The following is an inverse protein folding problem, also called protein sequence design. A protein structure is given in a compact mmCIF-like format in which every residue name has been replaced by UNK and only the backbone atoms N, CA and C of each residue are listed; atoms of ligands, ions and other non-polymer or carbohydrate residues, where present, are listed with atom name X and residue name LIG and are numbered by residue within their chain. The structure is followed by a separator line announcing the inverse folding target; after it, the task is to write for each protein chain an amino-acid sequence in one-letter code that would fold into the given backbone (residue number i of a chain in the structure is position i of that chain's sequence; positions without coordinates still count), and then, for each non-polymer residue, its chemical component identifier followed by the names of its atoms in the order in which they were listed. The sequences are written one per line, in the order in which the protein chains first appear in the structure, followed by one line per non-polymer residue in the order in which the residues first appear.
data_IF_650202249505
#
_entry.id   IF_650202249505
#
_cell.length_a   1.000
_cell.length_b   1.000
_cell.length_c   1.000
_cell.angle_alpha   90.00
_cell.angle_beta   90.00
_cell.angle_gamma   90.00
#
_symmetry.space_group_name_H-M   'P 1'
#
loop_
_entity.id
_entity.type
_entity.pdbx_description
1 polymer ?
#
# COMPACT_ATOMS: atom_id res chain seq x y z
N UNK A 1 -8.88 -3.45 -33.34
CA UNK A 1 -9.76 -2.58 -32.06
C UNK A 1 -8.50 -2.37 -30.66
N UNK A 2 -8.53 -1.46 -29.80
CA UNK A 2 -7.48 -0.94 -29.18
C UNK A 2 -8.23 -2.41 -27.72
N UNK A 3 -7.45 -2.92 -26.87
CA UNK A 3 -7.70 -3.50 -26.25
C UNK A 3 -8.19 -2.55 -24.71
N UNK A 4 -9.48 -2.49 -23.82
CA UNK A 4 -9.50 -1.66 -23.05
C UNK A 4 -10.22 -2.71 -22.33
N UNK A 5 -8.97 -2.57 -21.12
CA UNK A 5 -9.13 -3.11 -19.88
C UNK A 5 -10.16 -3.00 -18.91
N UNK A 6 -11.08 -1.57 -18.76
CA UNK A 6 -11.67 -1.29 -18.11
C UNK A 6 -12.55 0.07 -18.81
N UNK A 7 -13.19 0.62 -18.54
CA UNK A 7 -14.43 1.47 -18.62
C UNK A 7 -14.74 2.37 -17.11
N UNK A 8 -14.76 3.72 -16.95
CA UNK A 8 -15.57 4.21 -15.83
C UNK A 8 -16.09 5.06 -16.89
N UNK A 9 -17.16 5.88 -15.92
CA UNK A 9 -18.21 6.66 -16.23
C UNK A 9 -18.65 7.85 -15.11
N UNK A 10 -17.40 9.25 -15.63
CA UNK A 10 -17.89 10.58 -14.84
C UNK A 10 -16.44 10.57 -14.13
N UNK A 11 -16.39 11.23 -13.54
CA UNK A 11 -15.52 11.78 -12.10
C UNK A 11 -15.63 12.98 -11.03
N UNK A 12 -15.82 12.42 -10.11
CA UNK A 12 -16.16 13.03 -8.92
C UNK A 12 -17.68 13.24 -8.69
N UNK A 13 -18.45 12.87 -9.18
CA UNK A 13 -19.85 12.62 -9.11
C UNK A 13 -20.68 12.57 -8.10
N UNK A 14 -19.73 11.41 -6.89
CA UNK A 14 -20.36 10.65 -5.63
C UNK A 14 -20.69 11.64 -4.86
N UNK A 15 -21.73 11.40 -3.80
CA UNK A 15 -22.23 12.44 -2.75
C UNK A 15 -22.12 13.50 -3.17
N UNK A 16 -21.78 14.79 -2.47
CA UNK A 16 -21.68 15.98 -2.66
C UNK A 16 -21.05 16.12 -4.06
N UNK A 17 -19.91 16.20 -4.78
CA UNK A 17 -19.57 15.92 -5.43
C UNK A 17 -18.34 17.04 -5.84
N UNK A 18 -17.80 17.17 -6.83
CA UNK A 18 -16.76 18.38 -7.28
C UNK A 18 -17.26 18.78 -8.48
N UNK A 19 -18.27 20.28 -8.52
CA UNK A 19 -18.04 21.10 -9.53
C UNK A 19 -19.65 20.24 -9.94
N UNK A 20 -19.99 19.01 -10.16
CA UNK A 20 -21.49 18.89 -9.98
C UNK A 20 -21.78 17.34 -9.40
N UNK A 21 -22.60 17.02 -9.12
CA UNK A 21 -22.89 15.31 -8.44
C UNK A 21 -24.64 15.43 -9.35
N UNK A 22 -24.42 13.70 -9.32
CA UNK A 22 -25.75 12.84 -9.66
C UNK A 22 -25.80 12.16 -8.47
N UNK A 23 -27.44 11.69 -8.40
CA UNK A 23 -27.34 10.93 -7.22
C UNK A 23 -27.67 9.52 -7.66
N UNK A 24 -27.24 8.94 -6.38
CA UNK A 24 -27.00 7.02 -6.77
C UNK A 24 -27.89 6.27 -7.44
N UNK A 25 -29.11 6.51 -7.40
CA UNK A 25 -30.13 6.06 -8.58
C UNK A 25 -30.52 6.20 -9.75
N UNK A 26 -29.79 7.78 -10.20
CA UNK A 26 -30.04 7.65 -11.47
C UNK A 26 -28.40 7.27 -12.01
N UNK A 27 -27.10 7.91 -11.53
CA UNK A 27 -26.25 6.89 -11.88
C UNK A 27 -25.91 5.46 -11.87
N UNK A 28 -27.29 4.93 -11.26
CA UNK A 28 -26.91 3.68 -11.25
C UNK A 28 -27.76 2.82 -12.04
N UNK A 29 -28.77 3.39 -12.60
CA UNK A 29 -29.40 3.55 -13.92
C UNK A 29 -28.62 3.79 -15.25
N UNK A 30 -27.96 4.73 -14.81
CA UNK A 30 -27.12 5.27 -16.18
C UNK A 30 -25.79 4.36 -16.22
N UNK A 31 -25.34 3.78 -15.52
CA UNK A 31 -24.13 2.23 -15.29
C UNK A 31 -24.89 1.16 -15.88
N UNK A 32 -26.57 1.09 -15.79
CA UNK A 32 -27.01 -0.61 -16.41
C UNK A 32 -27.24 -0.40 -17.64
N UNK A 33 -27.54 0.64 -18.31
CA UNK A 33 -27.19 1.30 -20.06
C UNK A 33 -25.41 1.30 -20.39
N UNK A 34 -24.94 1.69 -19.81
CA UNK A 34 -23.55 1.81 -19.96
C UNK A 34 -22.71 0.15 -20.24
N UNK A 35 -22.89 -0.40 -19.04
CA UNK A 35 -23.38 -2.05 -18.90
C UNK A 35 -23.81 -2.91 -20.42
N UNK A 36 -25.01 -2.32 -20.79
CA UNK A 36 -25.43 -3.07 -22.08
C UNK A 36 -25.10 -2.39 -23.55
N UNK A 37 -24.12 -1.06 -23.55
CA UNK A 37 -23.70 -0.42 -24.68
C UNK A 37 -22.01 -1.60 -24.18
N UNK A 38 -21.43 -1.50 -23.47
CA UNK A 38 -20.41 -2.19 -23.39
C UNK A 38 -20.67 -3.58 -23.91
N UNK A 39 -21.38 -4.14 -23.34
CA UNK A 39 -22.26 -5.61 -23.75
C UNK A 39 -22.23 -6.10 -25.04
N UNK A 40 -22.83 -5.14 -25.98
CA UNK A 40 -23.03 -5.17 -27.24
C UNK A 40 -21.46 -4.58 -28.02
N UNK A 41 -20.70 -3.92 -27.61
CA UNK A 41 -19.75 -3.39 -28.25
C UNK A 41 -18.57 -4.60 -28.13
N UNK A 42 -18.89 -5.32 -27.28
CA UNK A 42 -17.78 -6.42 -26.60
C UNK A 42 -18.23 -8.03 -26.87
N UNK A 43 -18.88 -7.88 -27.39
CA UNK A 43 -20.00 -9.04 -27.96
C UNK A 43 -18.93 -10.19 -28.28
N UNK A 44 -18.03 -10.28 -28.80
CA UNK A 44 -17.25 -11.06 -29.66
C UNK A 44 -15.59 -10.82 -28.77
N UNK A 45 -15.63 -10.49 -28.02
CA UNK A 45 -14.27 -9.99 -27.23
C UNK A 45 -14.44 -10.66 -25.61
N UNK A 46 -13.61 -11.30 -25.10
CA UNK A 46 -13.40 -11.64 -24.09
C UNK A 46 -11.84 -12.18 -23.67
N UNK A 47 -11.34 -11.71 -22.26
CA UNK A 47 -12.78 -11.33 -21.51
C UNK A 47 -13.62 -9.78 -21.90
N UNK A 48 -14.30 -9.89 -21.06
CA UNK A 48 -15.29 -8.30 -21.72
C UNK A 48 -13.92 -6.92 -20.68
N UNK A 49 -14.72 -6.15 -21.07
CA UNK A 49 -13.90 -5.09 -20.03
C UNK A 49 -14.72 -4.81 -18.43
N UNK A 50 -13.61 -4.41 -17.73
CA UNK A 50 -14.83 -3.84 -16.42
C UNK A 50 -15.41 -2.58 -16.27
N UNK A 51 -16.46 -2.71 -15.52
CA UNK A 51 -17.08 -1.49 -15.48
C UNK A 51 -16.64 -0.93 -14.07
N UNK A 52 -15.74 0.17 -13.78
CA UNK A 52 -15.19 0.86 -12.99
C UNK A 52 -16.18 1.70 -12.43
N UNK A 53 -16.65 2.26 -11.27
CA UNK A 53 -17.54 3.26 -10.86
C UNK A 53 -17.58 3.44 -9.29
N UNK A 54 -17.41 4.91 -8.69
CA UNK A 54 -17.92 6.13 -9.37
C UNK A 54 -17.16 6.75 -9.71
N UNK A 55 -15.58 6.73 -9.19
CA UNK A 55 -14.56 7.10 -9.41
C UNK A 55 -14.51 8.43 -8.90
N UNK A 56 -15.02 8.82 -7.18
CA UNK A 56 -15.34 9.75 -6.64
C UNK A 56 -14.78 9.47 -5.20
N UNK A 57 -15.26 10.52 -4.39
CA UNK A 57 -15.64 10.12 -2.64
C UNK A 57 -15.97 9.08 -2.00
N UNK A 58 -15.80 8.53 -1.09
CA UNK A 58 -16.54 7.56 -0.91
C UNK A 58 -17.49 8.19 0.26
N UNK A 59 -18.84 8.11 -0.14
CA UNK A 59 -19.99 8.28 0.55
C UNK A 59 -20.85 7.23 1.22
N UNK A 60 -20.87 6.94 2.14
CA UNK A 60 -21.49 5.57 2.93
C UNK A 60 -22.67 5.20 2.12
N UNK A 61 -23.69 6.36 2.30
CA UNK A 61 -24.83 5.88 1.84
C UNK A 61 -25.52 6.01 0.08
N UNK A 62 -24.55 7.17 -0.20
CA UNK A 62 -24.37 7.07 -2.19
C UNK A 62 -23.82 5.63 -2.70
N UNK A 63 -22.64 5.12 -1.54
CA UNK A 63 -22.28 3.53 -2.52
C UNK A 63 -23.00 2.52 -1.90
N UNK A 64 -23.30 2.67 -0.98
CA UNK A 64 -24.58 1.21 -0.45
C UNK A 64 -25.93 1.44 -1.74
N UNK A 65 -26.18 2.23 -2.14
CA UNK A 65 -27.58 2.54 -2.90
C UNK A 65 -26.90 2.76 -4.24
N UNK A 66 -25.68 3.23 -4.86
CA UNK A 66 -25.27 2.55 -6.02
C UNK A 66 -25.21 1.07 -6.36
N UNK A 67 -24.97 0.35 -5.64
CA UNK A 67 -24.47 -1.32 -5.82
C UNK A 67 -26.03 -1.77 -5.36
N UNK A 68 -26.71 -1.16 -4.69
CA UNK A 68 -28.18 -1.40 -4.39
C UNK A 68 -29.06 -1.61 -5.84
N UNK A 69 -28.89 -0.57 -6.50
CA UNK A 69 -29.58 -0.32 -7.84
C UNK A 69 -28.92 -0.70 -8.43
N UNK A 70 -27.75 -0.96 -8.75
CA UNK A 70 -26.97 -1.16 -10.08
C UNK A 70 -26.93 -3.10 -10.14
N UNK A 71 -27.04 -3.46 -8.88
CA UNK A 71 -26.83 -4.89 -9.07
C UNK A 71 -25.81 -5.87 -9.53
N UNK A 72 -25.80 -7.57 -8.99
CA UNK A 72 -24.25 -7.82 -9.71
C UNK A 72 -23.61 -7.86 -11.08
N UNK A 73 -24.81 -7.75 -12.10
CA UNK A 73 -24.24 -8.26 -13.55
C UNK A 73 -23.46 -6.20 -13.92
N UNK A 74 -23.29 -5.51 -13.44
CA UNK A 74 -23.15 -4.06 -13.49
C UNK A 74 -21.52 -3.54 -13.26
N UNK A 75 -21.72 -3.63 -11.92
CA UNK A 75 -20.39 -2.80 -11.17
C UNK A 75 -19.65 -3.75 -10.74
N UNK A 76 -18.55 -3.73 -11.51
CA UNK A 76 -17.32 -4.73 -11.51
C UNK A 76 -16.58 -4.60 -10.10
N UNK A 77 -16.19 -3.22 -10.25
CA UNK A 77 -15.13 -2.72 -9.45
C UNK A 77 -15.76 -1.30 -8.50
N UNK A 78 -15.57 -1.35 -7.25
CA UNK A 78 -15.86 -0.01 -6.75
C UNK A 78 -14.84 0.80 -6.11
N UNK A 79 -14.46 1.79 -7.46
CA UNK A 79 -13.44 2.80 -7.04
C UNK A 79 -13.69 4.18 -5.84
N UNK A 80 -12.55 4.36 -5.21
CA UNK A 80 -12.80 5.68 -4.47
C UNK A 80 -11.42 6.32 -4.75
N UNK A 81 -11.75 8.17 -4.57
CA UNK A 81 -10.68 8.55 -4.91
C UNK A 81 -10.07 9.10 -3.40
N UNK A 82 -8.90 9.36 -3.10
CA UNK A 82 -8.31 9.39 -1.78
C UNK A 82 -7.54 10.59 -2.10
N UNK A 83 -7.21 11.99 -1.10
CA UNK A 83 -6.82 13.03 -0.69
C UNK A 83 -6.64 13.32 1.12
N UNK A 84 -5.81 12.69 1.63
CA UNK A 84 -6.17 12.85 2.96
C UNK A 84 -5.10 13.20 3.97
N UNK A 85 -4.08 14.10 3.04
CA UNK A 85 -3.20 15.31 3.50
C UNK A 85 -3.77 16.11 3.56
N UNK A 86 -4.56 16.69 2.83
CA UNK A 86 -5.34 18.52 2.90
C UNK A 86 -5.07 18.85 1.27
N UNK A 87 -4.89 20.36 1.39
CA UNK A 87 -4.83 21.01 -0.27
C UNK A 87 -2.77 21.02 0.09
N UNK A 88 -2.66 21.03 -1.26
CA UNK A 88 -1.55 21.49 -1.60
C UNK A 88 -0.84 22.77 -1.39
N UNK A 89 -1.27 23.73 -0.98
CA UNK A 89 -0.95 24.94 -0.68
C UNK A 89 -0.86 25.12 0.85
N UNK A 90 -1.53 23.96 1.68
CA UNK A 90 -1.56 23.48 2.97
C UNK A 90 0.14 23.80 3.91
N UNK A 91 0.79 24.62 4.34
CA UNK A 91 1.77 24.70 4.97
C UNK A 91 2.15 23.48 6.37
N UNK A 92 1.23 22.54 6.65
CA UNK A 92 0.89 21.38 7.11
C UNK A 92 0.77 20.58 6.69
N UNK A 93 1.50 20.08 5.18
CA UNK A 93 1.51 18.73 4.74
C UNK A 93 2.67 17.72 5.29
N UNK A 94 3.76 18.60 5.66
CA UNK A 94 5.01 17.92 5.94
C UNK A 94 4.85 17.55 7.46
N UNK A 95 4.08 18.16 8.25
CA UNK A 95 3.67 17.71 9.75
C UNK A 95 2.80 17.07 9.58
N UNK A 96 1.82 16.66 8.58
CA UNK A 96 0.67 15.47 8.51
C UNK A 96 1.59 14.31 7.97
N UNK A 97 2.18 14.22 6.62
CA UNK A 97 2.60 12.84 6.40
C UNK A 97 3.82 12.44 7.53
N UNK A 98 4.46 13.32 8.69
CA UNK A 98 5.36 12.65 9.66
C UNK A 98 4.13 12.12 11.21
N UNK A 99 3.18 12.53 11.08
CA UNK A 99 1.92 12.12 11.90
C UNK A 99 1.60 10.79 11.81
N UNK A 100 1.78 9.55 12.38
CA UNK A 100 1.66 8.80 12.30
C UNK A 100 -0.40 8.61 12.54
N UNK A 101 -0.66 9.21 14.01
CA UNK A 101 -2.02 8.98 13.92
C UNK A 101 -2.73 10.08 12.76
N UNK A 102 -2.40 11.23 11.92
CA UNK A 102 -2.67 11.46 10.99
C UNK A 102 -3.04 10.60 9.50
N UNK A 103 -2.18 10.09 9.46
CA UNK A 103 -1.95 9.20 8.61
C UNK A 103 -3.25 7.62 8.70
N UNK A 104 -3.27 7.38 10.10
CA UNK A 104 -4.28 6.23 10.59
C UNK A 104 -5.41 6.39 10.32
N UNK A 105 -6.19 7.82 10.19
CA UNK A 105 -7.19 8.15 9.94
C UNK A 105 -8.14 7.85 9.01
N UNK A 106 -6.95 7.22 7.56
CA UNK A 106 -7.68 6.78 6.53
C UNK A 106 -8.03 5.26 6.58
N UNK A 107 -7.85 4.43 7.70
CA UNK A 107 -8.39 3.00 7.63
C UNK A 107 -9.78 3.29 7.88
N UNK A 108 -10.75 4.41 8.42
CA UNK A 108 -12.35 4.27 8.38
C UNK A 108 -12.85 4.14 7.11
N UNK A 109 -12.27 4.86 6.09
CA UNK A 109 -12.90 4.84 4.78
C UNK A 109 -12.70 3.38 4.03
N UNK A 110 -11.34 2.99 4.34
CA UNK A 110 -10.96 1.75 3.90
C UNK A 110 -11.93 0.94 4.54
N UNK A 111 -11.60 0.74 5.92
CA UNK A 111 -12.74 -0.35 6.41
C UNK A 111 -14.68 -0.08 6.29
N UNK A 112 -14.91 0.74 6.06
CA UNK A 112 -16.03 1.38 6.25
C UNK A 112 -16.60 0.97 4.17
N UNK A 113 -15.45 1.38 3.50
CA UNK A 113 -15.87 0.58 1.92
C UNK A 113 -15.96 -0.85 2.12
N UNK A 114 -14.79 -1.69 3.16
CA UNK A 114 -15.27 -3.27 2.82
C UNK A 114 -16.25 -3.69 3.32
N UNK A 115 -16.54 -3.19 4.54
CA UNK A 115 -18.48 -3.34 5.38
C UNK A 115 -19.52 -3.29 4.01
N UNK A 116 -19.16 -1.87 3.43
CA UNK A 116 -20.28 -1.99 2.09
C UNK A 116 -20.17 -2.45 1.20
N UNK A 117 -19.36 -3.10 0.61
CA UNK A 117 -18.95 -4.22 -0.32
C UNK A 117 -19.56 -5.48 0.14
N UNK A 118 -19.11 -5.84 1.60
CA UNK A 118 -19.62 -7.27 2.18
C UNK A 118 -21.11 -7.24 2.34
N UNK A 119 -21.68 -5.90 2.66
CA UNK A 119 -22.60 -5.93 2.79
C UNK A 119 -23.88 -5.77 1.33
N UNK A 120 -23.09 -4.70 0.49
CA UNK A 120 -24.68 -4.94 -0.29
C UNK A 120 -23.72 -5.32 -2.13
N UNK A 121 -22.34 -5.22 -2.00
CA UNK A 121 -21.80 -5.54 -3.34
C UNK A 121 -20.57 -6.62 -3.38
N UNK A 122 -21.29 -8.21 -2.66
CA UNK A 122 -19.96 -9.43 -2.49
C UNK A 122 -19.28 -9.87 -3.56
N UNK A 123 -19.79 -9.19 -5.06
CA UNK A 123 -19.67 -9.61 -6.21
C UNK A 123 -18.15 -8.30 -6.27
N UNK A 124 -18.35 -7.16 -6.03
CA UNK A 124 -17.21 -6.19 -6.64
C UNK A 124 -16.14 -6.51 -5.32
N UNK A 125 -14.77 -5.64 -6.05
CA UNK A 125 -13.84 -5.39 -5.32
C UNK A 125 -13.59 -3.86 -5.54
N UNK A 126 -12.55 -3.51 -4.57
CA UNK A 126 -12.36 -2.14 -3.95
C UNK A 126 -10.67 -1.28 -4.29
N UNK A 127 -11.03 -0.58 -5.14
CA UNK A 127 -9.73 0.08 -5.97
C UNK A 127 -10.01 1.93 -5.43
N UNK A 128 -8.69 2.20 -5.09
CA UNK A 128 -8.16 3.40 -5.51
C UNK A 128 -8.11 3.84 -6.56
N UNK A 129 -9.18 4.81 -7.34
CA UNK A 129 -9.32 5.01 -8.69
C UNK A 129 -7.87 6.12 -9.00
N UNK A 130 -8.36 6.91 -7.78
CA UNK A 130 -7.31 8.37 -7.68
C UNK A 130 -6.96 8.62 -6.41
N UNK A 131 -5.62 9.05 -6.57
CA UNK A 131 -5.04 9.56 -5.28
C UNK A 131 -3.74 9.88 -5.56
N UNK A 132 -3.47 11.58 -4.65
CA UNK A 132 -2.09 11.98 -4.89
C UNK A 132 -1.89 12.86 -3.48
N UNK A 133 -2.61 12.23 -2.04
CA UNK A 133 -2.21 12.62 -1.25
C UNK A 133 -2.81 14.18 -0.91
N UNK A 134 -2.48 15.11 -1.45
CA UNK A 134 -2.79 16.53 -1.14
C UNK A 134 -3.32 16.89 -3.00
N UNK A 135 -4.94 17.30 -2.28
CA UNK A 135 -5.15 17.57 -3.72
C UNK A 135 -4.50 18.86 -3.96
N UNK A 136 -5.27 19.61 -5.29
CA UNK A 136 -4.96 20.82 -5.44
C UNK A 136 -3.75 20.81 -6.28
N UNK A 137 -3.36 19.61 -6.81
CA UNK A 137 -2.04 19.54 -7.43
C UNK A 137 -0.82 18.89 -6.26
N UNK A 138 -0.92 18.79 -5.51
CA UNK A 138 -0.04 18.41 -4.09
C UNK A 138 0.47 19.68 -3.87
N UNK A 139 1.49 19.73 -3.03
CA UNK A 139 2.47 20.59 -2.86
C UNK A 139 3.54 20.86 -2.87
N UNK A 140 3.78 21.95 -3.49
CA UNK A 140 5.12 22.16 -3.82
C UNK A 140 6.51 22.60 -3.11
N UNK A 141 7.31 21.47 -3.20
CA UNK A 141 8.56 20.82 -2.40
C UNK A 141 8.17 20.21 -1.29
N UNK A 142 7.04 19.28 -1.58
CA UNK A 142 6.35 18.63 -0.56
C UNK A 142 6.08 17.15 -1.12
N UNK A 143 5.19 17.66 -2.56
CA UNK A 143 4.52 16.25 -3.02
C UNK A 143 4.96 15.68 -3.79
N UNK A 144 6.71 16.33 -4.34
CA UNK A 144 7.62 15.85 -5.19
C UNK A 144 8.83 15.88 -4.65
N UNK A 145 9.18 15.42 -3.40
CA UNK A 145 10.27 15.12 -2.60
C UNK A 145 10.47 13.87 -1.92
N UNK A 146 11.36 13.60 -1.03
CA UNK A 146 11.34 12.29 -0.18
C UNK A 146 10.26 11.96 0.95
N UNK A 147 10.02 13.03 1.50
CA UNK A 147 9.00 13.23 2.22
C UNK A 147 7.60 12.73 2.08
N UNK A 148 7.11 13.06 0.64
CA UNK A 148 5.95 12.32 0.17
C UNK A 148 6.01 10.76 -0.34
N UNK A 149 7.17 9.93 0.38
CA UNK A 149 7.11 8.72 -0.01
C UNK A 149 6.44 8.01 1.13
N UNK A 150 7.08 8.55 2.49
CA UNK A 150 6.33 7.96 4.08
C UNK A 150 4.99 7.83 3.84
N UNK A 151 4.34 9.02 2.96
CA UNK A 151 2.68 8.85 2.96
C UNK A 151 2.59 7.73 1.87
N UNK A 152 3.04 8.18 0.90
CA UNK A 152 2.76 7.32 -0.48
C UNK A 152 2.91 5.55 0.00
N UNK A 153 4.35 4.98 0.43
CA UNK A 153 4.29 3.29 0.99
C UNK A 153 3.51 3.00 2.03
N UNK A 154 2.95 4.23 2.77
CA UNK A 154 1.91 4.05 3.90
C UNK A 154 0.58 3.57 3.64
N UNK A 155 0.35 4.21 2.65
CA UNK A 155 -1.04 4.02 1.81
C UNK A 155 -0.99 3.16 0.96
N UNK A 156 0.00 2.74 0.06
CA UNK A 156 0.22 1.56 -0.39
C UNK A 156 0.02 0.24 0.42
N UNK A 157 0.84 -0.10 1.37
CA UNK A 157 0.14 -0.85 2.95
C UNK A 157 -0.80 -0.78 3.02
N UNK A 158 -1.53 0.39 3.83
CA UNK A 158 -2.85 0.68 4.33
C UNK A 158 -3.81 0.16 3.71
N UNK A 159 -4.11 0.35 2.01
CA UNK A 159 -4.84 -0.07 1.41
C UNK A 159 -4.64 -1.59 1.07
N UNK A 160 -4.05 -1.83 0.88
CA UNK A 160 -3.37 -3.26 0.39
C UNK A 160 -4.17 -4.60 2.09
N UNK A 161 -3.53 -3.89 3.36
CA UNK A 161 -4.28 -4.15 4.15
C UNK A 161 -5.78 -4.52 4.21
N UNK A 162 -6.28 -3.63 3.80
CA UNK A 162 -7.76 -3.56 3.43
C UNK A 162 -8.35 -3.86 2.59
N UNK A 163 -7.84 -5.21 2.12
CA UNK A 163 -8.31 -5.47 0.72
C UNK A 163 -8.31 -5.11 -0.66
N UNK A 164 -7.84 -3.75 -0.83
CA UNK A 164 -8.32 -2.86 -1.88
C UNK A 164 -7.14 -3.30 -2.90
N UNK A 165 -7.70 -4.02 -3.93
CA UNK A 165 -6.91 -4.43 -5.31
C UNK A 165 -5.90 -3.73 -6.23
N UNK A 166 -6.34 -2.46 -6.49
CA UNK A 166 -5.36 -1.47 -7.63
C UNK A 166 -5.22 -0.10 -6.36
N UNK A 167 -4.45 0.65 -6.76
CA UNK A 167 -4.15 1.93 -6.38
C UNK A 167 -3.37 2.99 -7.19
N UNK A 168 -4.37 3.41 -8.00
CA UNK A 168 -3.74 4.76 -9.10
C UNK A 168 -3.45 5.60 -8.44
N UNK A 169 -2.20 5.56 -8.80
CA UNK A 169 -1.26 7.06 -8.12
C UNK A 169 -1.55 8.46 -9.06
N UNK A 170 -2.51 9.57 -9.22
CA UNK A 170 -2.50 10.74 -9.47
C UNK A 170 -1.10 11.38 -9.13
N UNK A 171 -0.28 11.62 -10.39
CA UNK A 171 -0.11 10.72 -10.97
C UNK A 171 0.65 10.33 -11.53
N UNK A 172 0.96 9.96 -13.39
CA UNK A 172 2.38 9.63 -13.45
C UNK A 172 3.12 10.98 -13.82
N UNK A 173 2.24 11.98 -14.80
CA UNK A 173 3.16 13.23 -15.46
C UNK A 173 1.88 14.38 -14.76
N UNK A 174 1.93 15.34 -14.04
CA UNK A 174 1.59 16.52 -13.80
C UNK A 174 1.11 17.08 -12.27
N UNK A 175 1.77 17.85 -12.04
CA UNK A 175 1.44 18.70 -10.66
C UNK A 175 2.65 18.41 -9.96
N UNK A 176 2.42 18.73 -8.63
CA UNK A 176 3.67 18.52 -7.50
C UNK A 176 3.75 17.01 -7.14
N UNK A 177 2.65 16.31 -7.13
CA UNK A 177 2.21 14.94 -7.02
C UNK A 177 2.87 13.92 -7.91
N UNK A 178 3.29 14.44 -9.33
CA UNK A 178 3.55 13.95 -10.35
C UNK A 178 4.96 12.67 -10.06
N UNK A 179 4.86 11.40 -10.52
CA UNK A 179 5.94 10.28 -10.32
C UNK A 179 7.10 11.12 -11.05
N UNK A 180 6.95 11.70 -12.54
CA UNK A 180 7.88 12.19 -13.03
C UNK A 180 8.09 13.58 -12.77
N UNK A 181 8.88 14.19 -13.34
CA UNK A 181 8.83 15.46 -13.04
C UNK A 181 8.24 16.38 -14.55
N UNK A 182 7.09 17.01 -14.73
CA UNK A 182 6.43 17.40 -15.35
C UNK A 182 7.21 18.22 -16.93
N UNK A 183 8.61 18.42 -17.10
CA UNK A 183 8.83 19.23 -17.83
C UNK A 183 10.18 18.27 -18.23
N UNK A 184 10.93 17.77 -17.33
CA UNK A 184 12.20 16.80 -17.24
C UNK A 184 11.95 15.48 -17.54
N UNK A 185 10.70 14.67 -17.47
CA UNK A 185 10.48 13.49 -17.56
C UNK A 185 11.43 12.58 -16.89
N UNK A 186 12.27 13.32 -15.52
CA UNK A 186 13.09 12.73 -14.60
C UNK A 186 12.29 12.45 -13.40
N UNK A 187 12.50 10.80 -12.83
CA UNK A 187 11.18 10.25 -11.94
C UNK A 187 11.93 11.00 -10.64
N UNK A 188 10.70 11.30 -9.90
CA UNK A 188 10.70 12.47 -8.16
C UNK A 188 11.25 10.54 -7.80
N UNK A 189 11.35 10.82 -6.01
CA UNK A 189 11.43 10.17 -4.97
C UNK A 189 10.60 9.08 -5.05
N UNK A 190 8.84 8.98 -5.33
CA UNK A 190 7.68 8.53 -4.94
C UNK A 190 7.69 7.33 -6.30
N UNK A 191 8.70 7.84 -7.19
CA UNK A 191 8.77 6.68 -8.66
C UNK A 191 9.18 5.60 -8.01
N UNK A 192 10.82 5.79 -7.65
CA UNK A 192 11.01 4.96 -7.12
C UNK A 192 10.93 3.81 -5.47
N UNK A 193 10.19 4.41 -4.79
CA UNK A 193 9.33 4.04 -4.22
C UNK A 193 8.05 2.95 -4.60
N UNK A 194 7.79 3.67 -5.63
CA UNK A 194 6.51 2.61 -6.55
C UNK A 194 7.22 1.22 -7.07
N UNK A 195 8.10 1.93 -7.87
CA UNK A 195 9.05 0.78 -8.44
C UNK A 195 9.70 -0.36 -7.51
N UNK A 196 10.15 -0.37 -6.35
CA UNK A 196 10.53 -1.24 -5.46
C UNK A 196 9.73 -1.64 -4.89
N UNK A 197 8.23 -1.16 -4.42
CA UNK A 197 7.15 -1.30 -3.83
C UNK A 197 6.48 -2.84 -5.11
N UNK A 198 6.80 -2.65 -6.20
CA UNK A 198 5.96 -3.24 -7.55
C UNK A 198 7.26 -4.31 -7.88
N UNK A 199 8.69 -4.06 -7.35
CA UNK A 199 9.74 -5.47 -7.47
C UNK A 199 9.41 -6.53 -6.67
N UNK A 200 8.88 -5.42 -5.49
CA UNK A 200 9.33 -6.59 -4.41
C UNK A 200 8.03 -7.30 -3.60
N UNK A 201 7.27 -6.27 -3.36
CA UNK A 201 5.88 -6.74 -2.55
C UNK A 201 5.11 -7.13 -3.58
N UNK A 202 4.80 -8.76 -2.99
CA UNK A 202 3.66 -9.58 -4.32
C UNK A 202 2.08 -9.59 -3.46
N UNK A 203 1.42 -9.93 -3.99
CA UNK A 203 0.09 -10.21 -3.75
C UNK A 203 -0.62 -10.68 -2.71
N UNK A 204 -0.32 -11.99 -1.82
CA UNK A 204 -0.33 -11.97 -0.71
C UNK A 204 -0.11 -11.01 0.57
N UNK A 205 -0.88 -10.78 1.11
CA UNK A 205 -0.91 -9.67 2.09
C UNK A 205 -0.90 -10.80 3.01
N UNK A 206 0.14 -10.07 4.19
CA UNK A 206 -0.13 -10.37 5.56
C UNK A 206 -0.22 -9.49 6.71
N UNK A 207 -1.21 -10.22 7.67
CA UNK A 207 -1.32 -9.47 9.00
C UNK A 207 0.08 -9.42 9.70
N UNK A 208 0.64 -8.65 10.39
CA UNK A 208 1.37 -8.10 11.42
C UNK A 208 0.62 -7.50 13.02
N UNK A 209 1.69 -8.47 13.53
CA UNK A 209 1.02 -7.92 15.18
C UNK A 209 2.12 -7.08 15.52
N UNK A 210 2.40 -5.66 16.48
CA UNK A 210 3.31 -5.25 16.78
C UNK A 210 3.22 -4.59 17.74
N UNK A 211 4.15 -4.70 18.80
CA UNK A 211 4.03 -3.90 20.25
C UNK A 211 4.90 -2.24 19.81
N UNK A 212 5.50 -1.92 18.84
CA UNK A 212 6.10 -0.76 18.37
C UNK A 212 5.43 0.21 18.74
N UNK A 213 6.43 1.29 18.86
CA UNK A 213 5.66 2.54 18.33
C UNK A 213 5.09 2.90 17.10
N UNK A 214 3.72 4.03 17.25
CA UNK A 214 3.29 4.16 16.08
C UNK A 214 3.76 4.81 15.25
N UNK A 215 5.13 5.19 15.12
CA UNK A 215 6.05 6.31 14.70
C UNK A 215 6.90 5.20 13.64
N UNK A 216 6.93 3.43 13.84
CA UNK A 216 7.21 2.71 13.04
C UNK A 216 5.90 1.60 12.44
N UNK A 217 5.61 2.29 11.01
CA UNK A 217 4.72 1.69 10.45
C UNK A 217 5.28 0.53 9.69
N UNK A 218 3.97 -0.34 9.74
CA UNK A 218 5.28 -1.90 8.99
C UNK A 218 3.93 -2.70 8.04
N UNK A 219 4.56 -3.05 7.21
CA UNK A 219 3.31 -3.87 6.37
C UNK A 219 4.39 -5.10 5.75
N UNK A 220 3.66 -6.19 5.28
CA UNK A 220 4.63 -7.69 5.39
C UNK A 220 3.19 -8.13 4.29
N UNK A 221 4.43 -8.68 3.10
CA UNK A 221 3.43 -9.60 1.86
C UNK A 221 4.18 -10.54 1.73
N UNK A 222 3.43 -11.40 1.19
CA UNK A 222 4.11 -12.68 0.16
C UNK A 222 5.45 -12.13 -0.54
N UNK A 223 6.64 -12.42 -0.71
CA UNK A 223 7.85 -12.23 -1.75
C UNK A 223 7.33 -12.07 -3.09
N UNK A 224 7.69 -11.42 -4.15
CA UNK A 224 6.82 -11.10 -5.77
C UNK A 224 8.01 -11.92 -6.47
N UNK A 225 7.73 -12.82 -6.88
CA UNK A 225 8.41 -13.63 -8.07
C UNK A 225 9.21 -14.82 -7.49
N UNK A 226 8.97 -14.80 -6.17
CA UNK A 226 10.06 -16.16 -5.07
C UNK A 226 9.50 -16.30 -4.11
N UNK A 227 9.18 -17.41 -3.36
CA UNK A 227 9.29 -17.46 -2.07
C UNK A 227 9.78 -16.87 -0.55
N UNK A 228 8.82 -17.23 0.40
CA UNK A 228 9.36 -15.94 1.51
C UNK A 228 8.51 -14.76 1.62
N UNK A 229 8.73 -13.70 2.68
CA UNK A 229 8.02 -12.13 2.74
C UNK A 229 9.26 -12.00 2.73
N UNK A 230 8.20 -10.38 2.32
CA UNK A 230 9.09 -9.07 1.90
C UNK A 230 8.09 -7.87 2.67
N UNK A 231 8.92 -7.28 3.84
CA UNK A 231 8.73 -6.14 4.57
C UNK A 231 8.71 -5.02 4.31
N UNK A 232 7.82 -4.13 4.35
CA UNK A 232 8.15 -2.58 4.33
C UNK A 232 7.82 -1.52 5.94
N UNK A 233 9.28 -1.39 6.09
CA UNK A 233 8.84 -0.60 7.70
C UNK A 233 9.22 0.69 7.21
N UNK A 234 8.65 1.59 7.71
CA UNK A 234 8.71 3.07 7.74
C UNK A 234 8.54 3.67 9.39
N UNK A 235 9.77 4.31 9.60
CA UNK A 235 9.93 5.26 10.48
C UNK A 235 9.94 6.83 10.04
N UNK A 236 9.09 7.16 10.87
CA UNK A 236 8.39 7.99 11.09
C UNK A 236 8.94 9.27 11.88
N UNK A 237 9.95 8.20 13.16
CA UNK A 237 10.85 9.25 14.01
C UNK A 237 11.83 10.11 13.87
N UNK A 238 12.04 10.88 14.58
CA UNK A 238 13.19 11.93 14.00
C UNK A 238 14.28 11.37 14.99
N UNK A 239 14.33 10.65 16.12
CA UNK A 239 15.23 10.69 17.19
C UNK A 239 15.32 8.97 17.78
N UNK A 240 14.63 8.22 17.24
CA UNK A 240 14.19 6.36 17.78
C UNK A 240 14.90 6.13 16.16
N UNK A 241 16.33 5.22 16.31
CA UNK A 241 16.65 4.20 15.84
C UNK A 241 15.53 2.94 16.35
N UNK A 242 15.11 2.17 15.57
CA UNK A 242 14.26 1.07 15.82
C UNK A 242 14.93 -0.49 15.76
N UNK A 243 15.20 -1.23 16.72
CA UNK A 243 15.99 -2.67 16.65
C UNK A 243 14.46 -3.61 15.97
N UNK A 244 14.41 -4.25 15.43
CA UNK A 244 13.41 -5.58 15.23
C UNK A 244 13.65 -6.74 14.77
N UNK A 245 13.15 -7.23 15.61
CA UNK A 245 12.72 -8.83 15.43
C UNK A 245 12.15 -9.61 14.12
N UNK A 246 11.93 -10.10 13.50
CA UNK A 246 11.07 -10.43 12.71
C UNK A 246 10.34 -12.13 13.15
N UNK A 247 8.86 -12.68 13.57
CA UNK A 247 8.77 -13.86 14.25
C UNK A 247 7.58 -14.34 13.41
N UNK A 248 7.34 -15.81 12.69
CA UNK A 248 6.27 -16.16 12.69
C UNK A 248 5.29 -16.89 13.73
N UNK A 249 4.29 -16.23 14.07
CA UNK A 249 3.51 -16.52 15.43
C UNK A 249 2.48 -17.73 14.93
N UNK A 250 2.34 -18.55 14.12
CA UNK A 250 1.95 -19.77 13.30
C UNK A 250 2.42 -20.58 13.75
N UNK A 251 4.02 -20.86 14.38
CA UNK A 251 4.78 -21.46 14.54
C UNK A 251 4.66 -22.00 16.08
N UNK A 252 3.80 -21.59 17.10
CA UNK A 252 3.15 -21.49 18.43
C UNK A 252 2.20 -22.35 18.37
N UNK A 253 1.41 -22.08 17.45
CA UNK A 253 0.04 -22.85 17.74
C UNK A 253 -0.16 -24.69 17.29
N UNK A 254 0.87 -24.72 16.80
CA UNK A 254 1.12 -25.89 16.36
C UNK A 254 2.11 -27.10 17.45
N UNK A 255 2.06 -26.31 18.61
CA UNK A 255 2.96 -27.31 19.76
C UNK A 255 1.96 -27.49 21.13
N UNK A 256 0.40 -26.66 20.90
CA UNK A 256 -0.21 -27.24 22.15
C UNK A 256 -1.22 -27.87 21.28
N UNK A 257 -1.02 -29.48 21.62
CA UNK A 257 -1.93 -30.70 21.39
C UNK A 257 -0.55 -31.52 22.19
N UNK A 258 -0.93 -32.43 23.28
CA UNK A 258 -2.14 -32.99 24.19
C UNK A 258 -1.19 -33.28 25.63
N UNK A 259 -1.91 -32.22 26.63
CA UNK A 259 -1.77 -33.17 27.70
C UNK A 259 -2.55 -32.79 29.00
N UNK A 260 -3.53 -33.57 28.91
CA UNK A 260 -5.30 -33.50 30.26
C UNK A 260 -4.42 -33.46 31.28
N UNK A 261 -5.61 -32.86 32.35
CA UNK A 261 -5.24 -32.80 33.77
C UNK A 261 -4.79 -31.95 34.77
N UNK A 262 -5.76 -31.10 35.89
CA UNK A 262 -5.93 -30.35 36.97
C UNK A 262 -4.77 -29.66 37.51
N UNK A 263 -5.29 -28.61 37.67
CA UNK A 263 -5.54 -28.07 39.45
C UNK A 263 -4.24 -26.78 39.22
N UNK A 264 -5.13 -25.54 39.16
CA UNK A 264 -4.79 -24.10 39.34
C UNK A 264 -3.01 -23.41 39.88
N UNK A 265 -4.04 -21.96 39.35
CA UNK A 265 -3.03 -20.93 40.26
C UNK A 265 -2.51 -20.23 38.99
N UNK A 266 -2.97 -19.36 38.68
CA UNK A 266 -2.36 -17.93 38.32
C UNK A 266 -0.81 -17.80 39.48
N UNK A 267 -0.13 -17.63 38.76
CA UNK A 267 1.28 -16.76 39.37
C UNK A 267 2.29 -16.98 38.08
N UNK A 268 2.22 -15.69 37.49
CA UNK A 268 2.98 -14.70 36.56
C UNK A 268 4.53 -14.84 37.50
N UNK A 269 5.44 -15.56 36.62
CA UNK A 269 6.82 -15.33 37.28
C UNK A 269 8.02 -15.45 36.01
N UNK A 270 8.32 -14.42 35.85
CA UNK A 270 8.99 -14.24 34.62
C UNK A 270 9.94 -15.41 33.93
N UNK A 271 9.81 -16.00 32.57
CA UNK A 271 11.27 -16.99 32.44
C UNK A 271 10.98 -15.88 30.84
N UNK A 272 12.32 -15.69 30.72
CA UNK A 272 13.16 -14.77 29.48
C UNK A 272 13.61 -16.21 29.06
N UNK A 273 12.55 -16.66 27.66
CA UNK A 273 13.04 -17.76 26.46
C UNK A 273 13.00 -17.17 25.33
N UNK A 274 14.42 -16.67 25.26
CA UNK A 274 14.74 -16.72 24.26
C UNK A 274 14.65 -17.88 23.25
N UNK A 275 14.19 -17.69 22.02
CA UNK A 275 14.15 -18.79 20.63
C UNK A 275 13.92 -18.76 19.58
N UNK A 276 15.14 -18.51 19.16
CA UNK A 276 16.01 -17.93 17.90
C UNK A 276 15.19 -19.36 16.61
N UNK A 277 14.95 -18.72 15.80
CA UNK A 277 14.26 -19.12 14.33
C UNK A 277 15.63 -20.35 14.52
N UNK A 278 15.71 -21.77 14.18
CA UNK A 278 16.53 -23.02 13.19
C UNK A 278 15.50 -23.63 12.89
N UNK A 279 15.43 -23.20 11.34
CA UNK A 279 14.98 -24.05 10.36
C UNK A 279 15.08 -25.51 10.22
N UNK A 280 14.05 -26.69 10.54
CA UNK A 280 14.49 -27.76 10.19
C UNK A 280 15.02 -28.25 8.88
N UNK A 281 16.30 -27.50 8.56
CA UNK A 281 16.41 -28.16 7.50
C UNK A 281 17.75 -27.12 6.84
N UNK A 282 18.65 -26.56 7.85
CA UNK A 282 19.86 -25.70 7.50
C UNK A 282 20.54 -27.11 6.13
N UNK A 283 20.92 -26.22 5.08
CA UNK A 283 21.78 -26.65 4.24
C UNK A 283 22.76 -25.58 4.96
N UNK A 284 23.93 -25.99 5.39
CA UNK A 284 25.17 -25.17 5.81
C UNK A 284 25.65 -24.00 5.14
N UNK A 285 24.36 -23.08 4.86
CA UNK A 285 25.35 -21.88 4.05
C UNK A 285 24.66 -20.65 4.73
N UNK A 286 25.42 -19.77 5.16
CA UNK A 286 24.72 -18.38 5.57
C UNK A 286 23.41 -17.84 4.77
N UNK A 287 23.01 -18.06 5.66
CA UNK A 287 21.11 -17.21 4.68
C UNK A 287 21.49 -15.84 5.22
N UNK A 288 21.54 -15.37 3.98
CA UNK A 288 21.11 -13.83 3.94
C UNK A 288 19.71 -13.20 3.49
N UNK A 289 19.61 -12.30 4.10
CA UNK A 289 18.37 -11.36 3.99
C UNK A 289 18.77 -9.82 2.81
N UNK A 290 18.13 -9.74 1.86
CA UNK A 290 18.50 -8.64 1.39
C UNK A 290 17.45 -7.45 1.93
N UNK A 291 18.02 -6.12 2.00
CA UNK A 291 18.07 -4.64 2.67
C UNK A 291 17.64 -3.63 1.47
N UNK A 292 16.78 -3.36 1.44
CA UNK A 292 16.42 -2.15 0.75
C UNK A 292 15.86 -0.40 1.63
N UNK A 293 17.31 0.01 1.73
CA UNK A 293 17.19 1.49 2.88
C UNK A 293 17.00 2.47 1.66
N UNK A 294 15.94 2.65 1.65
CA UNK A 294 15.68 4.41 1.43
C UNK A 294 16.20 6.23 2.34
N UNK A 295 16.86 6.43 1.90
CA UNK A 295 17.05 7.73 2.78
C UNK A 295 17.04 9.15 1.93
N UNK A 296 17.03 10.20 2.22
CA UNK A 296 16.96 11.55 1.77
C UNK A 296 18.42 12.04 1.42
N UNK A 297 18.92 11.99 0.21
CA UNK A 297 20.13 13.05 0.50
C UNK A 297 20.39 13.93 1.27
N UNK A 298 21.74 13.35 2.05
CA UNK A 298 22.00 14.73 3.55
C UNK A 298 21.28 14.93 4.19
N UNK A 299 19.87 13.86 4.40
CA UNK A 299 18.93 14.46 5.54
C UNK A 299 18.35 14.93 5.40
N UNK A 300 17.78 15.79 4.26
CA UNK A 300 17.09 16.83 3.99
C UNK A 300 15.68 15.96 3.48
N UNK A 301 14.30 15.73 4.09
CA UNK A 301 13.52 15.49 4.09
C UNK A 301 12.63 16.37 2.18
N UNK A 302 13.20 17.34 2.58
CA UNK A 302 12.56 18.17 1.00
C UNK A 302 13.61 17.78 -0.32
N UNK A 303 14.20 17.28 0.03
CA UNK A 303 15.06 16.58 -1.31
C UNK A 303 14.76 16.22 -2.34
N UNK A 304 14.89 15.97 -3.52
CA UNK A 304 14.31 15.08 -4.90
C UNK A 304 15.32 14.49 -5.03
N UNK A 305 16.37 13.92 -4.44
CA UNK A 305 17.36 12.84 -4.50
C UNK A 305 16.96 11.97 -3.80
N UNK A 306 16.30 10.63 -3.60
CA UNK A 306 16.23 9.78 -2.80
C UNK A 306 17.29 9.09 -2.70
N UNK A 307 18.42 8.33 -1.78
CA UNK A 307 19.24 6.80 -2.40
C UNK A 307 19.15 5.84 -1.45
N UNK A 308 19.70 4.94 -2.40
CA UNK A 308 19.41 3.62 -1.85
C UNK A 308 20.51 2.76 -1.19
N UNK A 309 20.76 2.38 -0.18
CA UNK A 309 21.57 1.73 0.64
C UNK A 309 22.62 2.88 0.17
N UNK A 310 22.34 4.30 0.61
CA UNK A 310 23.53 4.99 0.58
C UNK A 310 24.47 6.23 -0.90
N UNK A 311 23.64 5.21 -1.75
CA UNK A 311 23.42 5.44 -3.57
C UNK A 311 22.86 6.36 -4.16
N UNK A 312 23.46 7.48 -4.61
CA UNK A 312 21.68 8.63 -5.08
C UNK A 312 20.90 7.49 -6.43
N UNK A 313 19.67 7.60 -5.96
CA UNK A 313 18.71 7.26 -7.32
C UNK A 313 18.83 8.39 -8.43
N UNK A 314 19.29 7.78 -9.80
CA UNK A 314 19.54 8.99 -10.80
C UNK A 314 19.35 7.77 -11.95
N UNK A 315 18.74 8.36 -12.82
CA UNK A 315 18.57 7.88 -14.14
C UNK A 315 20.37 7.64 -14.85
N UNK A 316 20.48 6.16 -15.71
CA UNK A 316 21.84 6.38 -16.07
C UNK A 316 22.72 7.31 -17.44
N UNK A 317 23.43 7.44 -17.65
CA UNK A 317 23.98 8.65 -19.28
C UNK A 317 23.17 8.32 -20.17
N UNK A 318 22.35 7.33 -20.31
CA UNK A 318 21.88 6.46 -21.40
C UNK A 318 20.14 6.99 -20.92
N UNK A 319 19.60 7.26 -20.26
CA UNK A 319 18.54 7.52 -19.45
C UNK A 319 18.05 6.70 -18.77
N UNK A 320 18.22 5.20 -18.19
CA UNK A 320 17.45 4.39 -18.00
C UNK A 320 17.48 4.48 -16.42
N UNK A 321 16.21 3.29 -15.96
CA UNK A 321 16.34 3.16 -14.46
C UNK A 321 17.70 2.66 -13.82
N UNK A 322 18.01 2.83 -13.08
CA UNK A 322 19.49 2.69 -12.30
C UNK A 322 19.02 1.36 -11.65
N UNK A 323 20.43 0.46 -11.58
CA UNK A 323 20.09 -0.86 -10.85
C UNK A 323 19.77 -0.85 -9.43
N UNK A 324 18.72 -1.29 -8.47
CA UNK A 324 18.04 -1.74 -7.44
C UNK A 324 19.10 -2.62 -6.39
N UNK A 325 20.18 -2.23 -6.32
CA UNK A 325 20.69 -3.33 -5.71
C UNK A 325 20.57 -3.38 -4.11
N UNK A 326 20.11 -4.95 -3.36
CA UNK A 326 20.05 -5.27 -2.20
C UNK A 326 21.70 -4.85 -1.68
N UNK A 327 21.19 -4.75 -0.19
CA UNK A 327 22.51 -5.75 0.90
C UNK A 327 21.94 -6.45 1.25
N UNK A 328 23.09 -7.13 1.56
CA UNK A 328 22.74 -8.85 2.10
C UNK A 328 23.38 -8.79 3.11
N UNK A 329 22.91 -8.93 4.18
CA UNK A 329 22.30 -9.16 5.47
C UNK A 329 22.44 -10.27 6.39
N UNK A 330 23.06 -10.93 7.40
CA UNK A 330 23.00 -12.05 7.69
C UNK A 330 21.47 -12.33 8.69
N UNK A 331 20.68 -13.50 8.15
CA UNK A 331 19.09 -13.50 8.65
C UNK A 331 19.36 -13.31 10.60
N UNK A 332 20.27 -13.38 11.07
CA UNK A 332 20.09 -13.74 12.72
C UNK A 332 20.61 -11.78 13.10
N UNK A 333 20.96 -11.08 12.10
CA UNK A 333 21.57 -9.93 12.88
C UNK A 333 20.55 -9.61 13.22
N UNK A 334 20.19 -8.80 14.22
CA UNK A 334 18.63 -7.68 14.14
C UNK A 334 18.71 -6.75 12.87
N UNK A 335 17.26 -6.35 12.49
CA UNK A 335 17.00 -5.45 11.66
C UNK A 335 17.25 -4.26 12.37
N UNK A 336 18.06 -3.28 12.09
CA UNK A 336 17.85 -1.80 12.15
C UNK A 336 17.25 -0.71 10.68
N UNK A 337 16.46 -0.16 12.04
CA UNK A 337 15.95 1.20 10.88
C UNK A 337 15.95 2.59 11.84
N UNK A 338 16.90 3.42 10.14
CA UNK A 338 17.27 4.39 11.01
C UNK A 338 16.25 5.81 11.24
N UNK A 339 16.24 7.01 12.06
CA UNK A 339 15.51 7.98 11.74
C UNK A 339 14.74 8.49 10.69
N UNK A 340 13.32 8.83 10.26
CA UNK A 340 12.95 9.22 9.33
C UNK A 340 13.50 8.56 8.11
N UNK A 341 13.54 7.46 7.70
CA UNK A 341 13.99 6.92 6.84
C UNK A 341 13.04 5.39 6.26
N UNK A 342 12.87 5.23 5.20
CA UNK A 342 12.45 3.68 4.83
C UNK A 342 13.11 2.30 4.18
N UNK A 343 12.67 1.19 4.85
CA UNK A 343 12.89 0.22 4.58
C UNK A 343 12.38 -0.96 3.86
N UNK A 344 13.09 -1.79 3.04
CA UNK A 344 12.25 -3.01 2.65
C UNK A 344 13.09 -4.16 3.33
N UNK A 345 12.93 -5.29 3.35
CA UNK A 345 13.61 -6.75 3.74
C UNK A 345 13.04 -7.55 3.32
N UNK A 346 13.59 -8.10 2.07
CA UNK A 346 13.37 -9.47 1.72
C UNK A 346 13.86 -10.54 2.24
N UNK A 347 13.03 -11.52 3.07
CA UNK A 347 13.59 -12.81 4.01
C UNK A 347 12.97 -13.76 3.15
N UNK A 348 13.86 -14.14 2.66
CA UNK A 348 14.05 -15.23 1.74
C UNK A 348 13.78 -16.97 2.46
N UNK A 349 12.74 -17.45 1.83
CA UNK A 349 12.69 -18.79 3.26
C UNK A 349 12.30 -18.61 4.36
N UNK A 350 11.60 -17.37 4.15
CA UNK A 350 10.59 -17.18 5.64
C UNK A 350 9.61 -17.96 5.37
N UNK A 351 9.72 -18.98 6.46
CA UNK A 351 8.10 -19.78 6.41
C UNK A 351 6.75 -19.21 6.90
N UNK A 352 5.85 -18.74 6.12
CA UNK A 352 5.01 -18.35 5.52
C UNK A 352 4.08 -19.18 4.41
N UNK A 353 3.24 -20.28 5.49
CA UNK A 353 2.28 -21.14 4.72
C UNK A 353 1.54 -20.68 3.23
N UNK A 354 1.00 -18.93 3.43
CA UNK A 354 0.84 -18.37 2.20
C UNK A 354 1.17 -17.99 1.43
N UNK A 355 2.61 -18.23 1.74
CA UNK A 355 3.94 -17.54 0.44
C UNK A 355 4.61 -18.66 0.00
N UNK A 356 4.46 -19.81 0.20
CA UNK A 356 5.12 -21.40 -0.41
C UNK A 356 5.70 -21.23 -1.62
#
# INVERSE_FOLDING_TARGET
GYQIDSWEFGNELSGTGIGASVGAEQYGKDLINLRAIINDLYKNIHPKPLLLAPGGFYDKQWFSKLLQVSGSLVVDVMTHHLYNLGAGVDPNLMSRILDPHYLSKVSETFNNLTETIQMHGPWTSAWVGESGGAYNSGGRNVSDTFVNSFWYLDQLGMAASYSTKVYCRQTLIGGNYGLLNTTTFIPNPDYYSALLWHRLMGKGVLAISSDASPYLRSYAHCSKGRGGVTLLLINLSNQTNFQITVRNIMNINLRVKEETNHRKRLLMHGLKKTVSWVGSKASDGTSFREEYHLTPKDGDLRTKTMLLNGTPLQLTDAGDIPSLNPVLVDVRSPISIAPLSIKFVALHNFEAPGCA
#
